data_IF_646023144528
#
_entry.id   IF_646023144528
#
_cell.length_a   1.000
_cell.length_b   1.000
_cell.length_c   1.000
_cell.angle_alpha   90.00
_cell.angle_beta   90.00
_cell.angle_gamma   90.00
#
_symmetry.space_group_name_H-M   'P 1'
#
loop_
_entity.id
_entity.type
_entity.pdbx_description
1 polymer ?
#
# COMPACT_ATOMS: atom_id res chain seq x y z
N UNK A 1 13.28 -40.78 -24.37
CA UNK A 1 12.73 -39.53 -24.11
C UNK A 1 12.70 -38.03 -25.62
N UNK A 2 11.53 -37.78 -25.38
CA UNK A 2 11.64 -36.73 -26.63
C UNK A 2 11.88 -35.44 -26.36
N UNK A 3 12.40 -34.91 -27.32
CA UNK A 3 12.72 -33.77 -27.36
C UNK A 3 12.36 -32.39 -26.56
N UNK A 4 11.22 -32.28 -26.66
CA UNK A 4 10.39 -31.80 -26.25
C UNK A 4 10.08 -32.54 -24.40
N UNK A 5 9.95 -33.81 -24.32
CA UNK A 5 10.16 -34.02 -22.86
C UNK A 5 11.01 -33.49 -22.24
N UNK A 6 12.19 -33.33 -22.76
CA UNK A 6 13.76 -32.81 -22.23
C UNK A 6 13.38 -31.62 -21.91
N UNK A 7 13.16 -30.85 -23.08
CA UNK A 7 12.87 -29.24 -22.34
C UNK A 7 11.88 -29.00 -21.31
N UNK A 8 10.37 -29.67 -21.38
CA UNK A 8 9.54 -29.71 -20.15
C UNK A 8 10.41 -29.95 -18.74
N UNK A 9 11.24 -31.08 -18.76
CA UNK A 9 11.92 -31.73 -17.51
C UNK A 9 12.85 -30.80 -17.47
N UNK A 10 13.38 -29.48 -18.12
CA UNK A 10 14.72 -28.76 -17.73
C UNK A 10 14.23 -27.47 -17.55
N UNK A 11 12.50 -27.34 -17.63
CA UNK A 11 12.00 -25.82 -17.05
C UNK A 11 11.69 -26.46 -15.94
N UNK A 12 10.66 -27.51 -15.87
CA UNK A 12 10.46 -27.74 -14.39
C UNK A 12 11.78 -28.01 -13.61
N UNK A 13 13.02 -28.73 -14.03
CA UNK A 13 14.06 -28.65 -12.89
C UNK A 13 14.67 -27.30 -12.59
N UNK A 14 14.50 -26.60 -13.58
CA UNK A 14 15.13 -25.02 -13.43
C UNK A 14 14.10 -23.94 -12.69
N UNK A 15 12.71 -24.52 -12.22
CA UNK A 15 11.94 -24.40 -11.88
C UNK A 15 12.19 -24.96 -10.37
N UNK A 16 12.08 -25.74 -10.10
CA UNK A 16 12.53 -26.40 -9.03
C UNK A 16 13.93 -26.41 -8.39
N UNK A 17 14.86 -25.88 -8.84
CA UNK A 17 16.01 -24.96 -8.43
C UNK A 17 16.12 -23.86 -8.09
N UNK A 18 15.22 -23.16 -8.75
CA UNK A 18 14.54 -21.58 -8.18
C UNK A 18 14.10 -21.95 -6.38
N UNK A 19 13.20 -22.95 -6.76
CA UNK A 19 12.20 -23.64 -5.42
C UNK A 19 13.13 -24.21 -4.04
N UNK A 20 14.26 -24.63 -4.63
CA UNK A 20 14.78 -25.88 -3.52
C UNK A 20 16.25 -25.73 -3.62
N UNK A 21 16.51 -24.39 -3.89
CA UNK A 21 18.09 -23.71 -3.50
C UNK A 21 18.18 -23.34 -2.08
N UNK A 22 19.24 -23.99 -1.51
CA UNK A 22 19.69 -23.87 -0.42
C UNK A 22 19.69 -22.29 0.08
N UNK A 23 18.95 -22.06 1.48
CA UNK A 23 18.93 -20.73 1.82
C UNK A 23 20.30 -19.96 2.40
N UNK A 24 21.50 -20.43 1.52
CA UNK A 24 22.55 -19.29 2.70
C UNK A 24 22.40 -17.95 2.08
N UNK A 25 22.19 -17.20 3.02
CA UNK A 25 22.06 -15.54 3.06
C UNK A 25 22.63 -14.57 1.51
N UNK A 26 21.98 -14.56 0.70
CA UNK A 26 22.54 -13.58 -0.44
C UNK A 26 21.55 -12.64 -0.28
N UNK A 27 21.46 -11.97 0.52
CA UNK A 27 21.24 -10.35 0.93
C UNK A 27 22.24 -9.25 -0.27
N UNK A 28 21.70 -9.38 -1.13
CA UNK A 28 21.99 -8.29 -2.11
C UNK A 28 21.67 -7.00 -1.10
N UNK A 29 22.91 -6.39 -0.21
CA UNK A 29 22.85 -5.46 0.50
C UNK A 29 21.92 -4.30 0.12
N UNK A 30 21.10 -3.63 0.07
CA UNK A 30 20.55 -2.23 -0.06
C UNK A 30 20.06 -1.80 -1.01
N UNK A 31 19.71 -0.73 -1.85
CA UNK A 31 19.19 -0.32 -2.69
C UNK A 31 19.84 0.34 -3.94
N UNK A 32 19.77 -0.25 -5.18
CA UNK A 32 20.41 0.65 -6.47
C UNK A 32 19.21 2.23 -6.93
N UNK A 33 19.70 3.04 -6.38
CA UNK A 33 18.97 4.42 -6.89
C UNK A 33 19.25 4.69 -8.03
N UNK A 34 18.21 5.31 -8.75
CA UNK A 34 18.45 5.61 -9.93
C UNK A 34 17.72 7.37 -9.98
N UNK A 35 18.27 8.69 -10.44
CA UNK A 35 18.00 9.54 -10.64
C UNK A 35 17.39 9.71 -11.97
N UNK A 36 15.84 9.95 -12.59
CA UNK A 36 15.54 10.52 -13.85
C UNK A 36 15.31 11.62 -14.00
N UNK A 37 15.47 12.91 -14.76
CA UNK A 37 14.99 14.23 -15.12
C UNK A 37 14.08 13.81 -16.48
N UNK A 38 13.30 14.43 -16.30
CA UNK A 38 12.55 14.29 -17.67
C UNK A 38 12.53 15.93 -18.46
N UNK A 39 13.30 15.23 -19.75
CA UNK A 39 13.70 16.43 -20.72
C UNK A 39 12.03 16.98 -21.23
N UNK A 40 11.48 16.25 -22.03
CA UNK A 40 10.50 16.68 -22.90
C UNK A 40 9.63 15.44 -22.94
N UNK A 41 8.27 16.28 -23.11
CA UNK A 41 6.75 15.31 -23.92
C UNK A 41 7.25 14.58 -25.05
N UNK A 42 6.81 14.02 -25.36
CA UNK A 42 7.09 12.55 -26.88
C UNK A 42 5.61 12.62 -27.19
N UNK A 43 4.95 12.93 -28.73
CA UNK A 43 4.02 12.30 -29.14
C UNK A 43 4.57 11.01 -29.73
N UNK A 44 3.82 10.24 -29.61
CA UNK A 44 4.41 8.94 -29.90
C UNK A 44 3.71 8.27 -31.21
N UNK A 45 2.14 8.59 -30.90
CA UNK A 45 1.22 8.90 -32.80
C UNK A 45 -0.14 9.94 -32.30
N UNK A 46 -0.29 10.04 -33.46
CA UNK A 46 -1.69 10.83 -33.95
C UNK A 46 -2.47 10.44 -33.82
N UNK A 47 -3.77 11.23 -33.26
CA UNK A 47 -5.35 10.69 -33.40
C UNK A 47 -5.57 10.83 -34.78
N UNK A 48 -6.39 8.98 -34.91
CA UNK A 48 -7.04 9.03 -36.27
C UNK A 48 -7.76 10.19 -37.14
N UNK A 49 -8.31 10.79 -36.30
CA UNK A 49 -9.03 12.52 -36.68
C UNK A 49 -8.25 12.89 -37.45
N UNK A 50 -6.68 13.17 -37.13
CA UNK A 50 -5.69 14.38 -37.61
C UNK A 50 -5.05 13.84 -39.05
N UNK A 51 -5.56 12.89 -39.51
CA UNK A 51 -4.94 11.99 -40.66
C UNK A 51 -6.12 11.81 -41.34
N UNK A 52 -5.46 12.74 -42.28
CA UNK A 52 -6.48 12.79 -43.86
C UNK A 52 -6.31 11.76 -44.76
N UNK A 53 -4.87 11.32 -45.11
CA UNK A 53 -4.39 10.83 -46.02
C UNK A 53 -4.60 8.88 -45.62
N UNK A 54 -5.12 7.77 -46.53
CA UNK A 54 -5.34 6.48 -46.26
C UNK A 54 -4.00 6.09 -46.21
N UNK A 55 -2.81 6.36 -46.92
CA UNK A 55 -1.31 6.04 -46.25
C UNK A 55 -1.02 6.06 -44.91
N UNK A 56 -1.17 7.78 -44.77
CA UNK A 56 -0.81 8.10 -43.60
C UNK A 56 -1.82 7.21 -42.17
N UNK A 57 -2.98 6.65 -42.35
CA UNK A 57 -3.82 6.01 -41.48
C UNK A 57 -2.95 4.06 -41.70
N UNK A 58 -2.21 4.22 -42.39
CA UNK A 58 -1.93 2.86 -42.20
C UNK A 58 -0.17 2.93 -41.54
N UNK A 59 0.58 4.01 -41.92
CA UNK A 59 1.83 4.21 -41.54
C UNK A 59 1.59 4.53 -39.86
N UNK A 60 0.10 4.78 -39.72
CA UNK A 60 -0.02 5.54 -37.73
C UNK A 60 -0.24 4.33 -37.46
N UNK A 61 -0.91 3.12 -38.42
CA UNK A 61 -1.67 1.61 -37.43
C UNK A 61 0.33 0.89 -37.29
N UNK A 62 0.83 1.05 -38.28
CA UNK A 62 2.04 0.16 -37.67
C UNK A 62 2.70 0.99 -36.74
N UNK A 63 2.79 2.38 -36.50
CA UNK A 63 3.52 3.05 -35.72
C UNK A 63 3.01 2.57 -34.30
N UNK A 64 1.42 3.02 -34.31
CA UNK A 64 1.01 2.22 -33.01
C UNK A 64 1.30 0.84 -32.49
N UNK A 65 1.06 -0.16 -33.22
CA UNK A 65 1.57 -1.64 -32.98
C UNK A 65 2.78 -1.37 -32.30
N UNK A 66 3.63 -0.91 -32.72
CA UNK A 66 5.35 -0.76 -32.32
C UNK A 66 5.53 -0.37 -31.42
N UNK A 67 4.35 0.85 -31.01
CA UNK A 67 4.65 1.54 -29.73
C UNK A 67 3.76 0.95 -28.73
N UNK A 68 2.77 0.11 -29.18
CA UNK A 68 1.97 -0.43 -27.90
C UNK A 68 3.33 -1.83 -28.01
N UNK A 69 3.38 -2.38 -28.50
CA UNK A 69 4.87 -3.78 -28.13
C UNK A 69 5.96 -3.11 -26.85
N UNK A 70 6.43 -2.03 -27.42
CA UNK A 70 7.56 -0.94 -26.69
C UNK A 70 7.02 -0.48 -25.66
N UNK A 71 5.73 -0.41 -25.37
CA UNK A 71 4.98 -0.13 -23.90
C UNK A 71 4.80 -0.75 -23.13
N UNK A 72 4.38 -2.07 -23.72
CA UNK A 72 4.09 -3.11 -22.91
C UNK A 72 5.89 -3.44 -22.43
N UNK A 73 6.87 -3.40 -23.28
CA UNK A 73 8.01 -3.95 -23.05
C UNK A 73 8.65 -3.01 -22.08
N UNK A 74 8.60 -1.63 -21.96
CA UNK A 74 8.71 -0.83 -20.71
C UNK A 74 8.19 -0.47 -20.00
N UNK A 75 6.86 -1.12 -19.27
CA UNK A 75 6.09 -1.08 -18.29
C UNK A 75 6.03 -2.13 -17.71
N UNK A 76 6.56 -3.32 -18.52
CA UNK A 76 6.72 -5.02 -17.53
C UNK A 76 7.87 -4.94 -17.32
N UNK A 77 8.59 -4.93 -18.29
CA UNK A 77 9.76 -5.43 -18.09
C UNK A 77 11.51 -4.11 -17.99
N UNK A 78 11.39 -3.40 -18.41
CA UNK A 78 12.58 -2.40 -18.44
C UNK A 78 12.39 -1.98 -16.99
N UNK A 79 11.19 -1.23 -16.42
CA UNK A 79 10.92 -0.42 -15.42
C UNK A 79 11.45 -1.51 -14.54
N UNK A 80 10.87 -2.44 -14.39
CA UNK A 80 10.97 -2.94 -13.41
C UNK A 80 12.35 -4.23 -12.92
N UNK A 81 12.97 -4.48 -14.10
CA UNK A 81 14.20 -5.39 -14.02
C UNK A 81 15.35 -4.93 -14.75
N UNK A 82 15.15 -3.64 -16.06
CA UNK A 82 16.45 -3.68 -16.66
C UNK A 82 16.58 -2.14 -16.37
N UNK A 83 17.30 -1.72 -15.31
CA UNK A 83 18.11 -0.04 -15.04
C UNK A 83 19.22 -0.04 -15.94
N UNK A 84 19.41 0.74 -17.03
CA UNK A 84 20.14 1.55 -17.61
C UNK A 84 20.06 2.43 -17.61
N UNK A 85 21.59 3.08 -17.38
CA UNK A 85 21.57 5.04 -17.66
C UNK A 85 21.29 5.50 -18.93
N UNK A 86 21.32 6.28 -19.30
CA UNK A 86 21.37 7.27 -20.48
C UNK A 86 19.38 7.71 -21.05
N UNK A 87 19.88 8.43 -21.94
CA UNK A 87 18.44 8.96 -22.81
C UNK A 87 17.57 7.63 -22.88
N UNK A 88 16.38 7.94 -22.22
CA UNK A 88 15.09 7.09 -22.53
C UNK A 88 14.18 7.36 -22.41
N UNK A 89 13.17 6.86 -23.39
CA UNK A 89 11.22 7.43 -23.49
C UNK A 89 11.19 5.92 -22.41
N UNK A 90 10.21 7.32 -21.41
CA UNK A 90 8.71 6.78 -20.81
C UNK A 90 7.24 6.43 -21.18
N UNK A 91 7.09 5.31 -21.74
CA UNK A 91 5.48 5.55 -21.88
C UNK A 91 4.70 6.12 -20.65
N UNK A 92 3.49 6.52 -21.58
CA UNK A 92 2.90 7.15 -20.52
C UNK A 92 1.76 5.58 -20.61
N UNK A 93 1.60 6.01 -19.14
CA UNK A 93 0.50 4.73 -18.68
C UNK A 93 -0.98 5.30 -19.40
N UNK A 94 -1.52 6.22 -18.69
CA UNK A 94 -2.15 7.37 -18.77
C UNK A 94 -2.97 7.88 -19.91
N UNK A 95 -1.71 8.01 -20.93
CA UNK A 95 -2.01 8.27 -22.68
C UNK A 95 -1.82 7.51 -23.48
N UNK A 96 -2.28 6.77 -24.29
CA UNK A 96 -1.53 5.72 -25.39
C UNK A 96 -0.72 6.59 -26.45
N UNK A 97 -1.07 7.81 -26.61
CA UNK A 97 0.04 8.64 -27.61
C UNK A 97 1.21 9.49 -27.04
N UNK A 98 1.21 9.52 -25.77
CA UNK A 98 2.39 10.28 -24.67
C UNK A 98 3.30 9.20 -24.21
N UNK A 99 4.52 9.76 -24.66
CA UNK A 99 5.80 9.53 -23.74
C UNK A 99 6.70 10.57 -23.43
N UNK A 100 7.72 10.33 -22.47
CA UNK A 100 8.64 11.61 -21.59
C UNK A 100 9.80 10.66 -22.34
N UNK A 101 10.65 11.86 -23.16
CA UNK A 101 12.15 11.58 -23.09
C UNK A 101 12.57 11.79 -21.93
N UNK A 102 13.30 11.04 -21.17
CA UNK A 102 13.65 10.81 -19.81
C UNK A 102 15.31 10.81 -19.61
N UNK A 103 16.55 11.80 -18.90
CA UNK A 103 17.91 11.10 -18.56
C UNK A 103 17.89 10.23 -17.02
N UNK A 104 18.56 9.24 -17.42
CA UNK A 104 18.61 8.11 -16.06
C UNK A 104 19.82 8.09 -15.66
N UNK A 105 20.13 8.31 -14.58
CA UNK A 105 21.60 8.74 -13.78
C UNK A 105 21.72 7.38 -12.62
N UNK A 106 22.49 6.60 -12.18
CA UNK A 106 22.64 5.98 -10.99
C UNK A 106 23.22 6.96 -10.21
N UNK A 107 22.85 7.20 -8.98
CA UNK A 107 22.80 7.54 -8.15
C UNK A 107 23.70 7.00 -7.01
N UNK A 108 25.37 7.51 -6.35
CA UNK A 108 26.36 7.20 -6.30
C UNK A 108 26.30 7.85 -4.68
N UNK A 109 26.11 8.62 -4.36
CA UNK A 109 26.40 9.43 -3.40
C UNK A 109 25.05 10.49 -3.05
N UNK A 110 24.95 10.59 -1.64
CA UNK A 110 24.13 11.76 -1.19
C UNK A 110 24.33 13.46 -2.16
N UNK A 111 25.75 13.47 -2.21
CA UNK A 111 26.23 15.07 -3.21
C UNK A 111 26.33 14.78 -4.70
N UNK A 112 26.56 13.53 -4.83
CA UNK A 112 25.84 13.33 -6.01
C UNK A 112 24.62 13.43 -6.68
N UNK A 113 23.45 13.13 -5.50
CA UNK A 113 22.23 12.90 -6.11
C UNK A 113 21.65 14.63 -6.15
N UNK A 114 22.42 15.93 -5.09
CA UNK A 114 21.99 16.93 -5.63
C UNK A 114 22.89 17.67 -6.65
N UNK A 115 23.99 17.13 -6.60
CA UNK A 115 24.35 17.72 -7.98
C UNK A 115 23.43 17.09 -9.19
N UNK A 116 22.76 15.91 -8.96
CA UNK A 116 22.21 15.97 -9.97
C UNK A 116 20.28 16.47 -10.15
N UNK A 117 20.26 17.09 -9.32
CA UNK A 117 19.26 17.91 -8.88
C UNK A 117 19.35 19.41 -8.92
N UNK A 118 20.93 20.08 -9.87
CA UNK A 118 21.26 21.20 -9.66
C UNK A 118 21.16 21.95 -8.86
N UNK A 119 21.33 21.20 -7.72
CA UNK A 119 21.86 22.39 -6.69
C UNK A 119 23.24 22.33 -5.92
N UNK A 120 23.92 23.34 -5.81
CA UNK A 120 24.74 23.57 -5.12
C UNK A 120 24.53 22.96 -2.78
N UNK A 121 23.17 23.14 -2.77
CA UNK A 121 23.31 22.88 -1.15
C UNK A 121 21.56 22.36 -1.14
N UNK A 122 21.45 21.84 0.01
CA UNK A 122 19.98 20.99 0.02
C UNK A 122 19.04 22.78 0.29
N UNK A 123 19.63 23.63 0.61
CA UNK A 123 18.52 25.44 0.86
C UNK A 123 18.12 25.35 -0.51
N UNK A 124 18.64 25.30 -1.56
CA UNK A 124 18.37 25.58 -3.12
C UNK A 124 17.79 24.93 -3.34
N UNK A 125 17.33 23.59 -2.79
CA UNK A 125 15.85 22.25 -3.48
C UNK A 125 14.77 23.13 -3.19
N UNK A 126 13.33 22.56 -4.63
CA UNK A 126 12.47 22.35 -3.91
C UNK A 126 11.85 21.80 -3.10
N UNK A 127 10.60 21.74 -2.18
CA UNK A 127 10.24 20.57 -1.39
C UNK A 127 9.83 19.39 -2.17
N UNK A 128 9.54 19.69 -3.65
CA UNK A 128 9.91 17.85 -4.42
C UNK A 128 11.14 17.35 -4.67
N UNK A 129 12.28 18.61 -4.59
CA UNK A 129 13.52 17.60 -4.75
C UNK A 129 13.63 17.05 -3.24
N UNK A 130 13.07 18.09 -2.00
CA UNK A 130 13.98 17.69 -0.92
C UNK A 130 13.57 16.04 -0.15
N UNK A 131 11.95 15.95 -1.12
CA UNK A 131 10.85 14.83 -0.53
C UNK A 131 12.38 13.65 -1.37
N UNK A 132 12.19 13.72 -2.89
CA UNK A 132 13.49 12.80 -3.43
C UNK A 132 14.82 12.23 -2.48
N UNK A 133 15.48 13.22 -1.80
CA UNK A 133 16.59 13.33 -1.00
C UNK A 133 16.33 12.53 0.58
N UNK A 134 15.26 12.94 0.88
CA UNK A 134 14.31 12.70 2.02
C UNK A 134 14.23 11.00 1.79
N UNK A 135 13.25 10.18 0.81
CA UNK A 135 13.36 9.18 0.17
C UNK A 135 14.77 8.24 0.06
N UNK A 136 15.57 9.10 -0.21
CA UNK A 136 17.58 8.23 -0.22
C UNK A 136 17.37 8.25 1.10
N UNK A 137 17.51 9.45 2.21
CA UNK A 137 17.86 9.17 3.45
C UNK A 137 16.95 8.20 4.26
N UNK A 138 15.73 7.58 3.80
CA UNK A 138 14.94 7.14 4.48
C UNK A 138 15.57 5.91 4.50
N UNK A 139 15.96 5.40 3.03
CA UNK A 139 16.56 4.07 2.87
C UNK A 139 17.59 3.54 3.65
N UNK A 140 18.57 4.29 4.39
CA UNK A 140 19.93 4.43 4.92
C UNK A 140 19.04 4.09 7.09
N UNK A 141 18.11 4.30 7.27
CA UNK A 141 17.61 4.70 8.29
C UNK A 141 17.55 2.83 9.05
N UNK A 142 17.27 3.72 10.33
CA UNK A 142 17.13 2.11 11.28
C UNK A 142 15.64 2.09 11.05
N UNK A 143 14.49 2.07 11.28
CA UNK A 143 13.27 1.81 10.16
C UNK A 143 13.79 1.04 9.21
N UNK A 144 14.17 1.22 7.87
CA UNK A 144 14.22 0.44 6.96
C UNK A 144 15.26 -0.94 7.20
N UNK A 145 16.63 -0.50 8.31
CA UNK A 145 17.51 -1.48 8.31
C UNK A 145 16.97 -2.99 9.36
N UNK A 146 15.81 -2.58 10.23
CA UNK A 146 14.73 -3.39 10.75
C UNK A 146 14.24 -4.14 10.58
N UNK A 147 13.75 -3.95 9.09
CA UNK A 147 12.51 -4.80 8.15
C UNK A 147 13.44 -5.65 7.14
N UNK A 148 14.96 -5.43 6.96
CA UNK A 148 15.63 -5.77 5.96
C UNK A 148 15.38 -7.90 6.21
N UNK A 149 15.44 -8.26 7.07
CA UNK A 149 15.41 -9.56 7.70
C UNK A 149 13.89 -9.85 7.03
N UNK A 150 13.34 -9.67 7.35
CA UNK A 150 11.88 -9.46 6.64
C UNK A 150 11.73 -10.10 5.45
N UNK A 151 12.45 -9.31 4.36
CA UNK A 151 12.79 -9.79 2.97
C UNK A 151 12.62 -11.84 2.77
N UNK A 152 11.74 -11.95 2.23
CA UNK A 152 11.81 -13.57 1.11
C UNK A 152 12.97 -13.49 0.30
N UNK A 153 13.56 -14.77 0.60
CA UNK A 153 14.24 -15.41 -0.85
C UNK A 153 14.67 -14.17 -1.31
N UNK A 154 16.26 -14.35 -1.97
CA UNK A 154 16.79 -13.98 -3.22
C UNK A 154 16.27 -12.60 -3.53
N UNK A 155 15.84 -11.55 -3.13
CA UNK A 155 15.69 -10.44 -3.13
C UNK A 155 16.97 -9.94 -3.96
N UNK A 156 16.81 -9.68 -5.41
CA UNK A 156 18.11 -8.84 -5.91
C UNK A 156 17.78 -7.12 -5.38
N UNK A 157 19.38 -6.21 -5.02
CA UNK A 157 18.63 -5.23 -4.80
C UNK A 157 17.59 -3.99 -5.28
N UNK A 158 16.56 -3.66 -4.14
CA UNK A 158 15.53 -2.90 -4.68
C UNK A 158 15.86 -1.51 -5.29
N UNK A 159 14.99 -1.78 -6.91
CA UNK A 159 15.67 -0.86 -7.59
C UNK A 159 14.82 0.83 -6.89
N UNK A 160 14.98 2.16 -6.38
CA UNK A 160 15.06 2.75 -6.62
C UNK A 160 14.67 3.95 -7.71
N UNK A 161 13.89 4.59 -8.05
CA UNK A 161 13.63 5.61 -9.28
C UNK A 161 13.38 7.09 -8.68
N UNK A 162 14.22 8.03 -8.68
CA UNK A 162 13.86 8.93 -7.83
C UNK A 162 13.11 9.92 -9.32
N UNK A 163 12.22 9.87 -9.50
CA UNK A 163 11.84 11.31 -10.66
C UNK A 163 11.32 12.22 -10.19
N UNK A 164 12.65 12.80 -10.68
CA UNK A 164 12.41 14.81 -10.47
C UNK A 164 11.46 15.25 -12.31
N UNK A 165 10.44 15.61 -11.90
CA UNK A 165 9.33 16.57 -12.30
C UNK A 165 8.88 18.26 -12.21
N UNK A 166 10.45 18.27 -12.09
CA UNK A 166 10.86 19.79 -12.04
C UNK A 166 10.37 20.16 -13.45
N UNK A 167 9.41 21.24 -13.91
CA UNK A 167 9.46 21.77 -14.63
C UNK A 167 8.11 21.17 -15.80
N UNK A 168 7.58 20.32 -15.38
CA UNK A 168 6.56 19.26 -15.90
C UNK A 168 5.14 19.62 -14.76
N UNK A 169 5.32 20.51 -13.70
CA UNK A 169 3.79 21.07 -12.78
C UNK A 169 3.12 21.41 -12.87
N UNK A 170 2.65 22.08 -13.90
CA UNK A 170 1.66 22.25 -15.08
C UNK A 170 0.81 21.52 -15.23
N UNK A 171 -0.31 21.63 -14.59
CA UNK A 171 -1.82 20.26 -14.94
C UNK A 171 -2.21 20.67 -15.83
N UNK A 172 -1.87 21.65 -16.48
CA UNK A 172 -3.19 21.73 -17.76
C UNK A 172 -1.72 21.71 -19.01
N UNK A 173 -0.76 22.16 -18.63
CA UNK A 173 0.00 21.67 -19.52
C UNK A 173 0.59 20.66 -19.58
N UNK A 174 0.41 19.00 -18.78
CA UNK A 174 1.47 18.44 -18.57
C UNK A 174 0.44 17.30 -18.17
N UNK A 175 -0.91 17.48 -17.83
CA UNK A 175 -2.10 16.42 -17.48
C UNK A 175 -2.07 15.62 -16.88
N UNK A 176 -0.78 14.36 -17.47
CA UNK A 176 -0.89 13.00 -16.97
C UNK A 176 0.51 12.66 -16.45
N UNK A 177 1.55 13.93 -16.41
CA UNK A 177 2.74 13.75 -15.39
C UNK A 177 2.65 12.75 -14.25
N UNK A 178 1.67 13.74 -13.65
CA UNK A 178 1.79 13.38 -11.63
C UNK A 178 0.99 11.95 -11.77
N UNK A 179 0.10 11.48 -12.76
CA UNK A 179 -0.20 10.27 -12.57
C UNK A 179 0.52 9.19 -13.33
N UNK A 180 1.61 9.41 -14.05
CA UNK A 180 2.10 8.49 -14.73
C UNK A 180 3.30 7.69 -13.61
N UNK A 181 4.11 9.01 -12.96
CA UNK A 181 4.89 8.99 -11.88
C UNK A 181 4.75 8.85 -10.51
N UNK A 182 3.30 8.34 -10.45
CA UNK A 182 3.01 8.40 -9.04
C UNK A 182 3.65 7.38 -8.33
N UNK A 183 3.97 7.77 -6.82
CA UNK A 183 4.83 6.62 -5.73
C UNK A 183 4.16 5.44 -6.28
N UNK A 184 4.64 4.33 -6.36
CA UNK A 184 4.56 3.20 -6.13
C UNK A 184 5.74 1.95 -5.97
N UNK A 185 5.21 0.86 -5.50
CA UNK A 185 6.08 -0.34 -5.66
C UNK A 185 5.37 -1.51 -6.39
N UNK A 186 6.28 -2.34 -7.26
CA UNK A 186 6.64 -3.36 -8.30
C UNK A 186 6.60 -4.62 -7.61
N UNK A 187 7.26 -4.84 -5.97
CA UNK A 187 7.89 -5.33 -5.12
C UNK A 187 9.63 -5.67 -5.33
N UNK A 188 9.86 -5.07 -7.12
CA UNK A 188 11.52 -5.16 -7.16
C UNK A 188 12.20 -4.13 -7.62
N UNK A 189 10.73 -2.72 -7.90
CA UNK A 189 11.34 -0.55 -7.84
C UNK A 189 10.35 -0.53 -6.98
N UNK A 190 10.90 0.72 -6.40
CA UNK A 190 9.59 1.72 -5.88
C UNK A 190 10.23 3.07 -6.66
N UNK A 191 9.14 3.64 -7.35
CA UNK A 191 9.38 5.03 -7.90
C UNK A 191 8.65 5.59 -6.96
N UNK A 192 9.46 6.84 -6.60
CA UNK A 192 8.87 8.35 -6.11
C UNK A 192 9.50 9.27 -7.12
N UNK A 193 8.40 10.07 -7.13
CA UNK A 193 8.02 11.70 -7.46
C UNK A 193 8.28 13.05 -6.86
N UNK A 194 9.18 13.80 -7.28
CA UNK A 194 9.00 15.34 -6.54
C UNK A 194 7.59 15.94 -7.09
N UNK A 195 6.63 15.61 -8.21
CA UNK A 195 5.64 16.33 -8.42
C UNK A 195 4.78 16.28 -7.47
N UNK A 196 4.29 15.20 -6.54
CA UNK A 196 3.40 14.88 -5.43
C UNK A 196 3.48 15.51 -4.07
N UNK A 197 5.16 15.91 -3.90
CA UNK A 197 5.13 17.08 -2.72
C UNK A 197 5.69 18.62 -2.71
N UNK A 198 5.44 18.86 -4.34
CA UNK A 198 6.11 20.40 -4.47
C UNK A 198 5.33 21.35 -3.31
N UNK A 199 3.98 20.96 -3.44
CA UNK A 199 3.02 22.16 -2.46
C UNK A 199 2.92 21.96 -0.88
N UNK A 200 3.51 20.91 -0.61
CA UNK A 200 3.89 20.08 0.80
C UNK A 200 4.76 20.72 1.39
N UNK A 201 4.33 21.86 2.59
CA UNK A 201 5.52 22.33 3.22
C UNK A 201 6.44 20.78 4.47
N UNK A 202 5.43 19.72 4.65
CA UNK A 202 5.73 18.97 5.05
C UNK A 202 6.55 17.90 4.18
N UNK A 203 7.11 17.81 2.97
CA UNK A 203 7.23 17.32 2.08
C UNK A 203 8.28 16.05 2.12
N UNK A 204 9.12 16.60 3.17
CA UNK A 204 10.46 15.44 3.66
C UNK A 204 9.89 14.38 4.58
N UNK A 205 8.86 14.59 5.22
CA UNK A 205 7.96 13.47 6.12
C UNK A 205 7.53 12.94 5.66
N UNK A 206 6.60 13.43 4.48
CA UNK A 206 5.49 12.49 3.94
C UNK A 206 5.94 11.47 3.03
N UNK A 207 7.16 12.04 2.54
CA UNK A 207 7.67 11.02 1.28
C UNK A 207 9.20 10.20 1.79
N UNK A 208 9.23 10.60 2.88
CA UNK A 208 10.14 9.56 4.29
C UNK A 208 8.57 7.91 4.64
N UNK A 209 7.77 8.69 4.88
CA UNK A 209 6.81 7.56 5.46
C UNK A 209 5.90 7.17 3.96
N UNK A 210 5.89 7.87 2.92
CA UNK A 210 5.39 6.89 1.54
C UNK A 210 6.96 5.48 0.98
N UNK A 211 7.71 6.22 1.35
CA UNK A 211 9.11 5.61 0.85
C UNK A 211 9.06 4.54 1.63
N UNK A 212 8.99 4.25 3.01
CA UNK A 212 8.70 3.09 3.99
C UNK A 212 7.58 2.32 3.56
N UNK A 213 6.06 2.59 3.56
CA UNK A 213 5.16 2.14 2.75
C UNK A 213 5.20 1.11 1.47
N UNK A 214 6.26 2.05 0.29
CA UNK A 214 6.63 1.51 -1.08
C UNK A 214 7.35 0.16 -0.48
N UNK A 215 8.53 0.49 0.64
CA UNK A 215 9.56 -1.05 1.12
C UNK A 215 8.69 -1.75 1.57
N UNK A 216 7.61 -1.67 2.55
CA UNK A 216 6.84 -3.04 2.86
C UNK A 216 6.05 -3.69 1.71
N UNK A 217 5.70 -2.73 0.58
CA UNK A 217 5.90 -3.93 -0.49
C UNK A 217 6.50 -4.68 -1.09
N UNK A 218 7.52 -4.15 -1.01
CA UNK A 218 8.53 -4.95 -1.33
C UNK A 218 9.20 -6.26 -0.66
N UNK A 219 8.68 -6.46 0.16
CA UNK A 219 8.89 -7.09 1.40
C UNK A 219 7.91 -8.30 1.55
N UNK A 220 6.78 -8.41 0.45
CA UNK A 220 5.64 -8.90 0.07
C UNK A 220 5.67 -9.43 -1.24
N UNK A 221 6.61 -9.08 -2.10
CA UNK A 221 6.65 -9.20 -3.54
C UNK A 221 5.73 -8.46 -4.30
N UNK A 222 4.45 -7.79 -3.67
CA UNK A 222 3.72 -7.36 -4.33
C UNK A 222 2.65 -8.19 -5.17
N UNK A 223 2.44 -8.79 -4.73
CA UNK A 223 1.97 -10.22 -6.14
C UNK A 223 0.38 -9.75 -5.59
N UNK A 224 -0.22 -8.59 -6.27
CA UNK A 224 -1.65 -8.06 -6.60
C UNK A 224 -2.33 -9.53 -6.90
N UNK A 225 -3.75 -9.35 -6.27
CA UNK A 225 -4.84 -9.89 -6.63
C UNK A 225 -5.49 -9.53 -7.92
N UNK A 226 -6.25 -10.15 -8.91
CA UNK A 226 -6.55 -9.66 -10.17
C UNK A 226 -7.85 -8.84 -9.60
N UNK A 227 -8.13 -7.40 -9.90
CA UNK A 227 -9.09 -6.81 -9.73
C UNK A 227 -9.30 -6.89 -8.18
N UNK A 228 -8.20 -6.33 -7.10
CA UNK A 228 -8.33 -6.66 -6.09
C UNK A 228 -9.17 -4.87 -5.25
N UNK A 229 -8.95 -4.03 -6.13
CA UNK A 229 -9.23 -3.21 -6.33
C UNK A 229 -10.72 -2.63 -6.87
N UNK A 230 -11.12 -1.79 -6.41
CA UNK A 230 -12.81 -0.86 -6.98
C UNK A 230 -12.23 -0.87 -8.63
N UNK A 231 -13.59 -0.54 -9.62
CA UNK A 231 -13.76 -0.59 -10.61
C UNK A 231 -12.54 0.26 -11.59
N UNK A 232 -11.66 1.42 -10.78
CA UNK A 232 -11.46 2.10 -11.23
C UNK A 232 -9.61 1.86 -11.37
N UNK A 233 -9.79 0.73 -10.41
CA UNK A 233 -8.28 0.51 -10.10
C UNK A 233 -7.23 1.29 -9.04
N UNK A 234 -8.31 2.21 -8.05
CA UNK A 234 -8.02 3.33 -7.22
C UNK A 234 -8.10 2.04 -5.96
N UNK A 235 -7.42 2.26 -4.79
CA UNK A 235 -8.05 1.78 -3.47
C UNK A 235 -7.88 3.53 -2.56
N UNK A 236 -8.64 3.34 -1.32
CA UNK A 236 -8.66 3.90 -0.18
C UNK A 236 -8.53 3.27 0.91
N UNK A 237 -8.14 4.00 2.37
CA UNK A 237 -7.56 3.42 3.74
C UNK A 237 -8.71 2.93 4.03
N UNK A 238 -10.12 3.61 3.97
CA UNK A 238 -11.28 3.03 4.26
C UNK A 238 -12.36 2.26 3.10
N UNK A 239 -11.74 1.70 2.34
CA UNK A 239 -12.39 1.07 0.80
C UNK A 239 -12.31 0.05 1.41
N UNK A 240 -13.33 -0.87 1.14
CA UNK A 240 -13.81 -2.61 1.47
C UNK A 240 -13.10 -3.22 0.02
N UNK A 241 -12.26 -3.46 0.33
CA UNK A 241 -11.40 -4.01 -1.28
C UNK A 241 -11.30 -5.80 -1.18
N UNK A 242 -10.82 -6.30 -1.95
CA UNK A 242 -10.84 -7.86 -2.12
C UNK A 242 -9.63 -8.16 -0.98
N UNK A 243 -10.03 -9.41 -0.35
CA UNK A 243 -9.03 -9.71 1.18
C UNK A 243 -7.55 -9.62 0.88
N UNK A 244 -6.70 -10.10 -0.21
CA UNK A 244 -5.69 -9.80 -0.42
C UNK A 244 -4.88 -8.64 -0.57
N UNK A 245 -5.68 -7.97 -1.55
CA UNK A 245 -5.72 -6.23 -1.53
C UNK A 245 -5.70 -5.55 0.11
N UNK A 246 -6.80 -5.86 0.85
CA UNK A 246 -6.97 -4.96 1.81
C UNK A 246 -5.36 -5.54 2.95
N UNK A 247 -5.21 -6.74 2.84
CA UNK A 247 -3.75 -7.24 3.65
C UNK A 247 -2.79 -6.66 3.04
N UNK A 248 -1.98 -6.54 2.20
CA UNK A 248 -1.03 -5.40 1.11
C UNK A 248 -0.96 -4.77 1.84
N UNK A 249 -1.72 -3.62 1.53
CA UNK A 249 -2.02 -2.57 1.75
C UNK A 249 -1.98 -2.56 3.31
N UNK A 250 -2.40 -2.91 4.04
CA UNK A 250 -2.52 -2.58 5.62
C UNK A 250 -1.45 -3.50 6.36
N UNK A 251 -0.87 -4.45 5.88
CA UNK A 251 0.95 -4.51 5.51
C UNK A 251 1.86 -3.19 5.46
N UNK A 252 1.85 -2.39 4.28
CA UNK A 252 2.38 -1.40 4.02
C UNK A 252 2.08 0.04 5.44
N UNK A 253 1.42 0.11 5.33
CA UNK A 253 0.46 1.06 6.18
C UNK A 253 0.79 0.83 8.10
N UNK A 254 0.79 -0.70 8.43
CA UNK A 254 1.11 -1.04 9.75
C UNK A 254 2.53 -0.45 9.85
N UNK A 255 3.43 -0.86 9.05
CA UNK A 255 4.76 -0.41 8.92
C UNK A 255 4.84 0.96 8.69
N UNK A 256 4.76 1.73 8.46
CA UNK A 256 4.55 2.89 8.33
C UNK A 256 3.83 3.63 9.65
N UNK A 257 2.80 3.29 10.42
CA UNK A 257 2.29 3.71 11.62
C UNK A 257 3.38 3.62 12.60
N UNK A 258 4.45 2.15 12.43
CA UNK A 258 5.20 2.04 13.66
C UNK A 258 6.06 3.40 13.86
N UNK A 259 7.14 3.57 13.00
CA UNK A 259 7.57 4.67 12.74
C UNK A 259 7.03 6.50 12.73
N UNK A 260 6.16 6.46 11.99
CA UNK A 260 5.28 7.83 11.81
C UNK A 260 4.08 7.96 12.24
N UNK A 261 3.90 8.54 13.77
CA UNK A 261 2.69 8.92 14.57
C UNK A 261 1.87 9.48 13.67
N UNK A 262 2.12 10.76 12.81
CA UNK A 262 0.91 11.26 12.33
C UNK A 262 0.11 10.41 11.49
N UNK A 263 0.98 9.24 10.87
CA UNK A 263 0.22 8.18 9.98
C UNK A 263 -1.23 7.29 11.08
N UNK A 264 -0.50 6.72 12.17
CA UNK A 264 -1.16 6.05 13.19
C UNK A 264 -2.56 7.15 13.43
N UNK A 265 -2.38 8.47 13.89
CA UNK A 265 -3.46 9.31 14.64
C UNK A 265 -4.05 9.41 13.22
N UNK A 266 -4.15 9.78 11.89
CA UNK A 266 -4.95 9.99 10.73
C UNK A 266 -5.50 8.20 10.44
N UNK A 267 -5.28 7.33 10.04
CA UNK A 267 -5.40 5.85 10.82
C UNK A 267 -7.00 5.73 11.44
N UNK A 268 -6.45 5.66 12.75
CA UNK A 268 -7.09 5.63 13.97
C UNK A 268 -8.53 7.12 13.53
N UNK A 269 -7.97 8.15 13.14
CA UNK A 269 -9.51 8.96 12.76
C UNK A 269 -10.15 8.37 11.59
N UNK A 270 -9.66 7.42 11.13
CA UNK A 270 -10.38 7.28 9.55
C UNK A 270 -11.37 6.16 9.81
N UNK A 271 -10.98 5.32 10.56
CA UNK A 271 -11.48 3.99 11.32
C UNK A 271 -13.19 4.57 12.03
N UNK A 272 -13.06 5.63 12.32
CA UNK A 272 -14.49 6.22 12.34
C UNK A 272 -14.94 7.33 11.79
N UNK A 273 -15.02 7.16 10.42
CA UNK A 273 -15.39 7.63 9.48
C UNK A 273 -16.24 6.99 8.59
N UNK A 274 -16.77 7.11 7.74
CA UNK A 274 -17.70 6.40 6.78
C UNK A 274 -16.86 5.13 6.18
N UNK A 275 -16.83 4.17 5.77
CA UNK A 275 -16.64 2.98 4.72
C UNK A 275 -17.08 2.89 3.80
N UNK A 276 -16.16 2.88 2.42
CA UNK A 276 -16.46 2.98 0.91
C UNK A 276 -16.34 1.53 0.27
N UNK A 277 -18.03 1.34 0.23
CA UNK A 277 -18.27 0.56 -0.21
C UNK A 277 -17.84 0.63 -2.05
N UNK A 278 -17.48 -0.72 -2.61
CA UNK A 278 -17.76 -0.48 -4.43
C UNK A 278 -18.76 -0.23 -5.10
N UNK A 279 -18.61 0.82 -5.83
CA UNK A 279 -19.77 1.53 -6.95
C UNK A 279 -19.60 0.70 -8.04
N UNK A 280 -20.39 1.01 -8.89
CA UNK A 280 -20.49 0.55 -10.28
C UNK A 280 -19.40 1.19 -11.03
N UNK A 281 -18.87 2.29 -10.85
CA UNK A 281 -17.86 2.74 -11.94
C UNK A 281 -17.05 3.81 -10.61
N UNK A 282 -15.71 4.75 -11.03
CA UNK A 282 -15.29 5.54 -9.97
C UNK A 282 -15.70 6.41 -9.64
N UNK A 283 -15.23 6.82 -8.14
CA UNK A 283 -16.13 7.49 -7.47
C UNK A 283 -17.95 7.60 -7.00
N UNK A 284 -18.37 6.10 -7.47
CA UNK A 284 -20.12 6.12 -7.28
C UNK A 284 -20.03 5.00 -6.07
N UNK A 285 -18.97 5.65 -5.23
CA UNK A 285 -18.84 4.97 -3.49
C UNK A 285 -20.16 5.19 -2.70
N UNK A 286 -21.11 4.15 -2.52
CA UNK A 286 -21.43 3.58 -1.11
C UNK A 286 -21.06 3.84 0.18
N UNK A 287 -21.10 4.91 0.77
CA UNK A 287 -20.42 4.97 2.28
C UNK A 287 -21.80 3.93 3.04
N UNK A 288 -20.99 3.44 3.81
CA UNK A 288 -21.40 2.66 5.20
C UNK A 288 -20.98 3.20 6.68
N UNK A 289 -21.40 3.34 7.46
CA UNK A 289 -20.53 3.46 8.60
C UNK A 289 -20.22 2.03 9.36
N UNK A 290 -18.64 2.29 10.10
CA UNK A 290 -19.04 1.07 10.84
C UNK A 290 -19.36 0.41 11.39
N UNK A 291 -20.29 0.92 11.93
CA UNK A 291 -21.44 0.48 12.54
C UNK A 291 -22.68 -0.24 12.50
N UNK A 292 -22.21 -0.13 10.68
CA UNK A 292 -23.71 -1.04 10.10
C UNK A 292 -23.31 -1.52 9.29
N UNK A 293 -21.77 -1.86 9.08
CA UNK A 293 -20.90 -2.60 8.42
C UNK A 293 -20.96 -4.34 9.04
N UNK A 294 -19.97 -5.22 8.28
CA UNK A 294 -20.91 -6.70 8.70
C UNK A 294 -18.93 -7.17 9.32
N UNK A 295 -18.63 -7.71 10.06
CA UNK A 295 -17.06 -7.70 10.53
C UNK A 295 -16.52 -8.38 9.44
N UNK A 296 -16.69 -9.04 8.32
CA UNK A 296 -16.23 -9.16 7.27
C UNK A 296 -15.87 -8.38 6.31
N UNK A 297 -16.52 -7.22 6.48
CA UNK A 297 -16.20 -5.58 5.81
C UNK A 297 -15.45 -5.32 6.08
N UNK A 298 -15.21 -5.04 7.56
CA UNK A 298 -14.30 -4.35 8.40
C UNK A 298 -12.93 -5.30 8.22
N UNK A 299 -13.15 -6.00 8.83
CA UNK A 299 -12.09 -7.23 7.90
C UNK A 299 -10.84 -7.38 6.53
N UNK A 300 -11.96 -6.42 5.66
CA UNK A 300 -11.50 -6.02 4.19
C UNK A 300 -11.53 -4.63 4.06
N UNK A 301 -10.88 -3.76 4.83
CA UNK A 301 -10.35 -2.30 5.10
C UNK A 301 -9.24 -2.47 5.47
N UNK A 302 -8.18 -1.68 4.69
CA UNK A 302 -7.00 -1.63 5.09
C UNK A 302 -6.61 -0.59 6.42
N UNK A 303 -7.46 0.00 6.36
CA UNK A 303 -7.09 1.39 7.67
C UNK A 303 -7.57 -0.06 9.03
N UNK A 304 -8.76 -0.66 9.13
CA UNK A 304 -9.10 -1.84 10.29
C UNK A 304 -7.94 -2.53 10.46
N UNK A 305 -7.63 -3.54 9.27
CA UNK A 305 -6.15 -4.14 9.44
C UNK A 305 -4.87 -3.41 9.82
N UNK A 306 -4.41 -2.37 9.36
CA UNK A 306 -3.46 -1.90 10.15
C UNK A 306 -3.04 -1.49 11.45
N UNK A 307 -4.61 -0.91 11.86
CA UNK A 307 -4.61 -0.65 13.39
C UNK A 307 -5.13 -2.08 14.05
N UNK A 308 -5.30 -2.43 13.68
CA UNK A 308 -5.43 -4.15 14.04
C UNK A 308 -3.65 -4.48 14.06
N UNK A 309 -3.25 -4.45 13.21
CA UNK A 309 -1.76 -5.18 13.48
C UNK A 309 -0.70 -4.54 14.07
N UNK A 310 -1.20 -3.19 13.94
CA UNK A 310 -0.67 -1.77 14.97
C UNK A 310 -0.86 -2.04 16.30
N UNK A 311 -2.24 -2.24 16.90
CA UNK A 311 -2.49 -2.48 18.42
C UNK A 311 -1.75 -4.04 18.52
N UNK A 312 -1.94 -4.82 18.07
CA UNK A 312 -1.37 -6.12 18.05
C UNK A 312 0.15 -5.90 18.82
N UNK A 313 1.14 -5.14 17.71
CA UNK A 313 2.19 -4.29 17.86
C UNK A 313 2.56 -4.20 19.60
N UNK A 314 2.09 -3.07 19.46
CA UNK A 314 1.71 -2.23 20.87
C UNK A 314 1.33 -2.54 22.25
N UNK A 315 0.51 -3.72 22.30
CA UNK A 315 -0.41 -3.65 23.21
C UNK A 315 -0.08 -5.47 23.71
N UNK A 316 0.22 -6.29 23.03
CA UNK A 316 1.77 -7.65 23.26
C UNK A 316 2.32 -7.69 23.51
N UNK A 317 2.97 -7.99 24.73
CA UNK A 317 4.72 -8.21 24.66
C UNK A 317 5.66 -8.72 23.62
N UNK A 318 6.37 -7.52 23.31
CA UNK A 318 7.41 -8.56 21.48
C UNK A 318 6.07 -8.22 20.73
N UNK A 319 5.18 -7.77 20.46
CA UNK A 319 4.06 -8.01 19.23
C UNK A 319 4.71 -7.31 18.01
N UNK A 320 5.65 -6.72 17.81
CA UNK A 320 5.94 -6.79 16.72
C UNK A 320 7.14 -7.65 16.12
N UNK A 321 7.89 -7.91 17.22
CA UNK A 321 9.01 -9.36 17.00
C UNK A 321 7.96 -10.40 16.53
N UNK A 322 7.52 -10.59 16.87
CA UNK A 322 6.02 -11.79 16.78
C UNK A 322 4.97 -11.76 15.53
N UNK A 323 4.95 -10.58 15.33
CA UNK A 323 4.24 -10.37 13.74
C UNK A 323 5.29 -10.36 12.59
N UNK A 324 6.16 -9.86 12.73
CA UNK A 324 7.54 -10.17 11.84
C UNK A 324 8.04 -11.16 11.65
N UNK A 325 7.89 -12.63 12.54
CA UNK A 325 8.10 -14.03 13.06
C UNK A 325 6.90 -14.52 11.87
N UNK A 326 5.56 -14.05 12.45
CA UNK A 326 4.47 -14.68 11.83
C UNK A 326 4.58 -14.98 10.29
N UNK A 327 5.03 -13.42 9.66
CA UNK A 327 4.84 -12.86 8.59
C UNK A 327 6.00 -14.09 7.47
N UNK A 328 6.85 -13.62 8.30
CA UNK A 328 7.99 -15.04 7.97
C UNK A 328 7.76 -16.22 7.80
N UNK A 329 7.35 -16.76 8.59
CA UNK A 329 6.74 -18.41 8.86
C UNK A 329 5.68 -18.82 7.22
N UNK A 330 5.15 -17.52 6.97
CA UNK A 330 4.21 -17.56 5.65
C UNK A 330 5.15 -17.50 4.44
N UNK A 331 5.68 -19.22 4.25
CA UNK A 331 7.06 -18.54 3.12
C UNK A 331 6.44 -18.45 1.75
N UNK A 332 5.40 -18.46 1.37
CA UNK A 332 4.57 -18.27 0.29
C UNK A 332 3.71 -16.81 0.23
N UNK A 333 4.11 -16.15 -0.63
CA UNK A 333 3.59 -14.72 -0.46
C UNK A 333 2.15 -14.45 -1.17
N UNK A 334 1.94 -15.47 -1.83
CA UNK A 334 0.79 -15.51 -2.63
C UNK A 334 -0.36 -16.43 -1.06
N UNK A 335 -0.24 -16.94 -0.23
CA UNK A 335 -0.99 -17.29 0.92
C UNK A 335 -0.88 -16.36 2.15
N UNK A 336 -0.29 -14.91 2.04
CA UNK A 336 -0.17 -14.16 2.65
C UNK A 336 -1.55 -13.41 2.89
N UNK A 337 -2.47 -13.57 3.76
CA UNK A 337 -3.68 -12.68 3.93
C UNK A 337 -3.96 -12.56 5.64
N UNK A 338 -4.41 -11.64 5.77
CA UNK A 338 -4.87 -11.16 7.35
C UNK A 338 -5.41 -13.25 7.95
N UNK A 339 -5.81 -14.03 7.09
CA UNK A 339 -6.36 -15.15 8.08
C UNK A 339 -5.52 -16.06 8.41
N UNK A 340 -4.00 -16.51 7.22
CA UNK A 340 -3.13 -16.93 7.32
C UNK A 340 -2.23 -16.15 8.28
N UNK A 341 -2.03 -14.81 8.35
CA UNK A 341 -1.38 -13.97 9.19
C UNK A 341 -2.00 -13.99 10.40
N UNK A 342 -2.81 -14.32 11.18
CA UNK A 342 -3.44 -14.38 12.37
C UNK A 342 -3.43 -15.42 13.13
N UNK A 343 -3.54 -16.77 12.46
CA UNK A 343 -3.33 -17.92 12.52
C UNK A 343 -2.18 -18.39 12.85
N UNK A 344 -1.35 -17.47 12.19
CA UNK A 344 -0.09 -18.56 12.54
C UNK A 344 0.52 -17.68 13.51
N UNK A 345 0.39 -16.34 13.79
CA UNK A 345 0.36 -15.58 14.94
C UNK A 345 0.10 -16.25 16.08
N UNK A 346 -1.40 -16.66 16.34
CA UNK A 346 -2.02 -16.94 17.54
C UNK A 346 -0.98 -18.80 17.48
N UNK A 347 -0.76 -19.25 16.64
CA UNK A 347 -0.58 -20.65 16.66
C UNK A 347 0.89 -20.61 17.05
N UNK A 348 1.93 -19.20 16.93
CA UNK A 348 3.05 -19.16 17.47
C UNK A 348 3.77 -18.92 18.94
N UNK A 349 2.16 -18.27 19.20
CA UNK A 349 1.82 -17.12 20.19
C UNK A 349 0.90 -17.74 21.20
N UNK A 350 0.83 -19.19 21.77
CA UNK A 350 -0.53 -19.64 22.70
C UNK A 350 -1.08 -18.65 23.13
N UNK A 351 -0.03 -18.50 24.31
CA UNK A 351 0.04 -17.51 25.59
C UNK A 351 -0.88 -16.29 25.71
N UNK A 352 -0.73 -16.10 24.40
CA UNK A 352 -1.27 -14.03 23.78
C UNK A 352 -2.15 -14.12 23.10
N UNK A 353 -3.12 -15.89 22.77
CA UNK A 353 -4.06 -16.07 21.86
C UNK A 353 -4.96 -15.18 22.13
N UNK A 354 -5.39 -15.15 23.28
CA UNK A 354 -6.62 -14.52 24.37
C UNK A 354 -6.52 -12.92 23.95
N UNK A 355 -5.70 -12.46 24.41
CA UNK A 355 -5.20 -10.99 23.85
C UNK A 355 -5.07 -10.38 22.49
N UNK A 356 -4.58 -11.01 21.38
CA UNK A 356 -4.79 -11.13 20.49
C UNK A 356 -6.46 -11.08 19.91
N UNK A 357 -7.31 -12.19 20.20
CA UNK A 357 -8.78 -12.39 19.94
C UNK A 357 -9.41 -11.02 20.87
N UNK A 358 -8.77 -10.64 21.83
CA UNK A 358 -9.81 -9.20 21.92
C UNK A 358 -9.88 -8.33 21.44
N UNK A 359 -7.96 -8.16 20.60
CA UNK A 359 -8.44 -6.88 19.52
C UNK A 359 -8.29 -6.88 18.63
N UNK A 360 -8.90 -8.24 17.86
CA UNK A 360 -9.62 -8.57 16.61
C UNK A 360 -11.04 -7.55 16.93
N UNK A 361 -11.66 -8.55 18.03
CA UNK A 361 -12.99 -8.44 18.69
C UNK A 361 -13.29 -7.05 18.57
N UNK A 362 -12.26 -6.35 19.28
CA UNK A 362 -12.72 -4.85 19.40
C UNK A 362 -12.11 -4.05 18.36
N UNK A 363 -11.41 -4.16 17.49
CA UNK A 363 -11.52 -3.50 16.17
C UNK A 363 -12.37 -3.99 15.44
N UNK A 364 -12.83 -4.66 15.70
CA UNK A 364 -14.12 -5.31 14.28
C UNK A 364 -15.55 -4.66 14.96
N UNK A 365 -15.26 -4.38 16.66
CA UNK A 365 -16.55 -3.93 16.56
C UNK A 365 -17.86 -4.68 17.70
N UNK A 366 -16.76 -6.18 17.51
CA UNK A 366 -17.65 -7.12 17.83
C UNK A 366 -18.40 -8.13 16.96
N UNK A 367 -18.01 -7.32 15.88
CA UNK A 367 -19.39 -8.33 14.70
C UNK A 367 -18.71 -9.63 14.26
N UNK A 368 -17.86 -10.15 14.21
CA UNK A 368 -16.93 -11.18 13.83
C UNK A 368 -18.19 -11.98 14.59
N UNK A 369 -18.53 -13.52 13.92
CA UNK A 369 -19.26 -14.18 14.45
C UNK A 369 -18.19 -15.72 15.13
N UNK A 370 -18.39 -16.07 16.08
CA UNK A 370 -17.48 -17.24 16.39
C UNK A 370 -16.99 -18.07 15.62
N UNK A 371 -17.40 -18.48 14.52
CA UNK A 371 -17.13 -18.62 13.31
C UNK A 371 -16.21 -18.64 12.68
N UNK A 372 -16.25 -17.05 12.34
CA UNK A 372 -15.37 -16.08 11.43
C UNK A 372 -14.25 -15.67 12.71
N UNK A 373 -13.77 -15.93 13.68
CA UNK A 373 -13.36 -15.68 14.67
C UNK A 373 -12.43 -17.08 14.98
N UNK A 374 -12.96 -17.85 14.79
CA UNK A 374 -12.05 -19.01 14.84
C UNK A 374 -11.59 -19.01 13.00
N UNK A 375 -12.11 -18.76 12.23
CA UNK A 375 -11.61 -18.45 10.97
C UNK A 375 -10.10 -17.45 11.17
N UNK A 376 -10.42 -16.63 11.52
CA UNK A 376 -9.33 -15.92 11.38
C UNK A 376 -7.80 -16.15 12.43
N UNK A 377 -8.14 -16.82 13.87
CA UNK A 377 -7.47 -17.04 14.68
C UNK A 377 -7.06 -18.27 14.72
N UNK A 378 -7.71 -19.48 14.58
CA UNK A 378 -7.43 -21.28 14.34
C UNK A 378 -8.68 -21.51 15.31
N UNK A 379 -8.22 -22.65 16.09
CA UNK A 379 -9.16 -23.29 17.28
C UNK A 379 -8.67 -23.92 18.03
N UNK A 380 -7.65 -23.27 18.53
CA UNK A 380 -6.51 -23.55 19.96
C UNK A 380 -7.80 -23.63 21.06
N UNK A 381 -7.52 -24.15 21.67
CA UNK A 381 -7.90 -24.26 23.70
C UNK A 381 -8.34 -22.79 23.22
N UNK A 382 -7.53 -21.55 23.83
CA UNK A 382 -7.53 -20.45 24.31
C UNK A 382 -8.36 -19.76 23.66
N UNK A 383 -8.41 -19.47 22.25
CA UNK A 383 -9.80 -19.32 21.74
C UNK A 383 -10.92 -19.46 21.77
N UNK A 384 -11.44 -20.70 22.07
CA UNK A 384 -12.51 -21.55 22.36
C UNK A 384 -13.01 -20.64 23.70
N UNK A 385 -12.19 -20.79 24.58
CA UNK A 385 -11.90 -20.22 26.10
C UNK A 385 -12.22 -18.76 25.70
N UNK A 386 -11.88 -17.85 24.94
CA UNK A 386 -12.01 -16.02 24.87
C UNK A 386 -13.90 -16.44 24.50
N UNK A 387 -13.75 -17.30 23.29
CA UNK A 387 -15.28 -17.19 22.89
C UNK A 387 -16.78 -17.22 23.65
N UNK A 388 -16.24 -18.19 24.30
CA UNK A 388 -16.80 -18.77 25.83
C UNK A 388 -17.12 -17.87 26.72
N UNK A 389 -16.40 -17.20 27.22
CA UNK A 389 -16.06 -15.53 27.88
C UNK A 389 -16.83 -14.49 27.28
N UNK A 390 -16.42 -14.22 25.89
CA UNK A 390 -17.21 -13.41 24.68
C UNK A 390 -18.70 -13.78 25.13
N UNK A 391 -19.05 -14.80 25.05
CA UNK A 391 -20.66 -15.08 24.91
C UNK A 391 -21.15 -14.93 26.33
N UNK A 392 -20.67 -14.83 27.00
CA UNK A 392 -21.11 -15.39 28.23
C UNK A 392 -21.28 -13.58 29.07
N UNK A 393 -20.30 -12.67 28.10
CA UNK A 393 -20.19 -11.22 28.35
C UNK A 393 -21.37 -10.64 27.61
N UNK A 394 -21.37 -11.15 26.83
CA UNK A 394 -23.29 -10.65 25.89
C UNK A 394 -23.94 -10.93 26.80
N UNK A 395 -24.16 -12.14 27.33
CA UNK A 395 -25.27 -12.15 27.67
C UNK A 395 -25.98 -11.61 29.32
N UNK A 396 -24.43 -11.41 30.14
CA UNK A 396 -24.72 -10.32 31.14
C UNK A 396 -25.06 -8.99 30.32
N UNK A 397 -24.79 -8.38 29.29
CA UNK A 397 -24.90 -7.24 28.87
C UNK A 397 -26.13 -7.00 28.34
N UNK A 398 -26.91 -8.05 28.27
CA UNK A 398 -28.30 -8.22 27.42
C UNK A 398 -28.97 -7.93 28.65
N UNK A 399 -28.53 -8.77 29.46
CA UNK A 399 -29.70 -9.23 30.60
C UNK A 399 -29.55 -7.81 31.72
N UNK A 400 -28.69 -7.06 31.73
CA UNK A 400 -28.52 -5.86 32.14
C UNK A 400 -29.40 -4.67 31.47
N UNK A 401 -29.58 -4.86 30.45
CA UNK A 401 -30.35 -3.64 29.11
C UNK A 401 -31.59 -4.04 29.29
N UNK A 402 -32.22 -5.67 29.80
CA UNK A 402 -33.39 -6.27 29.86
C UNK A 402 -34.10 -5.38 31.28
N UNK A 403 -33.16 -5.73 32.16
CA UNK A 403 -33.34 -4.96 33.57
C UNK A 403 -33.56 -3.55 33.47
N UNK A 404 -32.54 -2.89 33.01
CA UNK A 404 -32.98 -1.02 33.38
C UNK A 404 -33.83 -0.99 32.41
N UNK A 405 -34.17 -1.87 31.30
CA UNK A 405 -35.76 -1.05 30.61
C UNK A 405 -36.88 -1.24 31.37
N UNK A 406 -37.02 -2.41 32.01
CA UNK A 406 -37.99 -3.08 32.79
C UNK A 406 -38.10 -1.84 34.34
N UNK A 407 -37.45 -1.18 34.31
CA UNK A 407 -37.32 -0.34 35.96
C UNK A 407 -38.16 1.49 35.75
N UNK A 408 -38.62 1.63 34.25
CA UNK A 408 -39.35 2.77 34.35
C UNK A 408 -40.49 2.63 33.52
N UNK A 409 -41.79 2.88 34.41
CA UNK A 409 -42.95 3.33 33.52
C UNK A 409 -43.74 5.08 34.16
N UNK A 410 -42.41 4.97 34.97
CA UNK A 410 -43.20 6.72 35.92
C UNK A 410 -42.25 7.34 36.34
N UNK A 411 -41.79 8.14 35.18
CA UNK A 411 -41.85 9.84 35.85
C UNK A 411 -40.80 11.05 35.01
N UNK A 412 -41.63 11.80 33.82
CA UNK A 412 -41.45 12.95 34.26
C UNK A 412 -40.28 13.91 33.35
N UNK A 413 -41.39 14.57 32.52
CA UNK A 413 -40.87 15.74 31.93
C UNK A 413 -39.84 16.69 32.36
N UNK A 414 -38.33 16.32 32.00
CA UNK A 414 -37.74 18.29 31.77
C UNK A 414 -36.45 18.52 32.84
N UNK A 415 -35.00 17.97 32.69
CA UNK A 415 -33.92 18.98 32.45
C UNK A 415 -32.86 18.61 31.79
N UNK A 416 -32.10 19.40 31.08
CA UNK A 416 -31.20 19.45 30.26
C UNK A 416 -29.93 18.16 30.40
N UNK A 417 -28.89 17.97 28.73
CA UNK A 417 -28.23 17.58 28.96
C UNK A 417 -27.08 18.54 28.33
N UNK A 418 -26.44 18.57 29.30
CA UNK A 418 -25.27 19.12 29.84
C UNK A 418 -23.81 18.85 30.28
N UNK A 419 -22.80 18.69 29.44
CA UNK A 419 -21.20 18.06 30.08
C UNK A 419 -21.18 16.26 29.85
N UNK A 420 -19.79 16.25 29.71
CA UNK A 420 -18.69 16.38 28.90
C UNK A 420 -18.63 15.54 28.21
N UNK A 421 -18.20 16.04 26.20
CA UNK A 421 -17.31 15.53 25.72
C UNK A 421 -16.27 16.06 25.25
N UNK A 422 -15.25 16.32 26.17
CA UNK A 422 -14.12 17.22 26.11
C UNK A 422 -13.72 17.06 24.17
N UNK A 423 -14.06 18.05 23.70
CA UNK A 423 -13.53 18.37 22.19
C UNK A 423 -12.35 18.83 22.30
N UNK A 424 -11.43 18.07 22.15
CA UNK A 424 -10.11 18.54 21.45
C UNK A 424 -10.58 19.34 19.72
N UNK A 425 -10.56 20.31 20.19
CA UNK A 425 -10.84 21.24 18.51
C UNK A 425 -9.73 20.99 18.28
N UNK A 426 -8.52 21.19 17.40
CA UNK A 426 -7.74 21.20 16.42
C UNK A 426 -8.54 20.62 14.77
N UNK A 427 -9.26 21.77 14.04
CA UNK A 427 -9.78 21.45 12.95
C UNK A 427 -8.70 22.07 12.05
N UNK A 428 -8.07 20.39 12.21
CA UNK A 428 -7.57 20.52 10.46
C UNK A 428 -8.11 20.18 9.31
N UNK A 429 -8.49 20.35 8.50
CA UNK A 429 -9.48 19.84 7.11
C UNK A 429 -8.94 18.34 7.31
N UNK A 430 -9.92 17.69 7.49
CA UNK A 430 -9.22 16.47 7.32
C UNK A 430 -8.59 16.21 5.63
N UNK A 431 -7.84 15.81 5.10
CA UNK A 431 -7.18 15.85 3.82
C UNK A 431 -8.24 14.44 3.85
N UNK A 432 -8.64 14.66 2.33
CA UNK A 432 -9.23 13.22 1.55
C UNK A 432 -7.76 12.56 1.58
N UNK A 433 -7.83 11.43 2.40
CA UNK A 433 -6.06 10.46 3.02
C UNK A 433 -6.57 9.73 1.51
N UNK A 434 -6.36 10.25 0.78
CA UNK A 434 -5.99 9.22 -0.49
C UNK A 434 -4.56 8.83 -0.05
N UNK A 435 -4.40 7.45 0.41
CA UNK A 435 -3.39 6.36 0.34
C UNK A 435 -3.10 6.52 -1.25
N UNK A 436 -1.86 6.42 -1.83
CA UNK A 436 -1.24 5.45 -2.51
C UNK A 436 -2.34 5.10 -4.01
N UNK A 437 -3.39 6.16 -3.97
CA UNK A 437 -4.58 5.57 -5.26
C UNK A 437 -5.30 7.16 -5.39
N UNK A 438 -5.83 7.16 -6.58
CA UNK A 438 -5.61 8.51 -7.25
C UNK A 438 -7.82 8.95 -6.94
N UNK A 439 -7.44 10.01 -6.45
CA UNK A 439 -8.54 10.84 -6.28
C UNK A 439 -8.48 12.11 -6.62
N UNK A 440 -9.42 12.31 -7.80
CA UNK A 440 -9.58 13.20 -8.27
C UNK A 440 -10.74 14.11 -7.84
N UNK A 441 -10.90 15.34 -7.72
CA UNK A 441 -12.18 15.81 -7.58
C UNK A 441 -12.52 16.60 -9.04
N UNK A 442 -13.57 15.79 -9.49
CA UNK A 442 -13.68 16.36 -11.14
C UNK A 442 -14.98 17.67 -10.63
N UNK A 443 -14.34 18.71 -11.24
CA UNK A 443 -15.91 19.46 -10.90
C UNK A 443 -15.80 19.40 -12.99
#
# INVERSE_FOLDING_TARGET
MTRTTRSILLLFMGIALFFFAPSEKLYADGFDFYYVSINETVEIAKPYSEIDSPLGKVNNFFKKAGNAVKRFWSQNIDHNFIQKEGERLYYSKSDKNLAYSTTKTKVTSEEHLLELMGADSESDLTNGQKALLASYRMSKSEAVKKREDMSLFYMPKVNVVLVDTTGFEDAEEYPHARKDFWPNSTGFTITMNSGRYRNNPNAERDASSTFLHEYAHCLDSNIRERKGYGPDGTHYINEITMPRAAFVEAWAEYNEMLEFPHERRDFFNVMKGELNEEGKKAGDYTCVKPEDATGDQLMRSEAFLACMLYRIADEVEGGEEKINKAFKDIRWCILRDISNMLKQLVKNNPDDAKQIAGIVDEITLGKLSDKEMMHYLGKSSAIKEFLEERAQKRAEEEAAAESDAAEDPEAVEGAPAEKVLETVEDNVPLKNAGSSGSVFDIK
#
